data_IF_461105035406
#
_entry.id   IF_461105035406
#
_cell.length_a   1.000
_cell.length_b   1.000
_cell.length_c   1.000
_cell.angle_alpha   90.00
_cell.angle_beta   90.00
_cell.angle_gamma   90.00
#
_symmetry.space_group_name_H-M   'P 1'
#
loop_
_entity.id
_entity.type
_entity.pdbx_description
1 polymer ?
#
# COMPACT_ATOMS: atom_id res chain seq x y z
N UNK A 1 -16.45 6.07 -56.03
CA UNK A 1 -17.41 5.12 -55.01
C UNK A 1 -16.15 4.34 -54.19
N UNK A 2 -16.37 4.30 -52.91
CA UNK A 2 -16.12 3.79 -52.16
C UNK A 2 -14.38 3.61 -51.89
N UNK A 3 -13.83 4.42 -50.92
CA UNK A 3 -13.30 3.42 -49.85
C UNK A 3 -11.99 2.79 -49.41
N UNK A 4 -11.12 3.32 -48.74
CA UNK A 4 -10.21 2.46 -47.94
C UNK A 4 -9.21 3.34 -47.82
N UNK A 5 -9.10 3.97 -46.29
CA UNK A 5 -7.70 4.36 -45.20
C UNK A 5 -7.19 3.04 -44.94
N UNK A 6 -5.47 3.06 -44.78
CA UNK A 6 -5.11 2.72 -43.65
C UNK A 6 -4.21 3.81 -43.28
N UNK A 7 -4.45 4.44 -42.55
CA UNK A 7 -3.16 4.88 -41.04
C UNK A 7 -3.22 3.21 -40.47
N UNK A 8 -1.90 2.60 -40.21
CA UNK A 8 -1.69 1.35 -39.30
C UNK A 8 -0.32 1.99 -38.79
N UNK A 9 0.13 2.51 -37.52
CA UNK A 9 1.43 2.69 -37.16
C UNK A 9 2.26 1.56 -36.42
N UNK A 10 3.67 1.32 -37.26
CA UNK A 10 4.85 0.98 -36.70
C UNK A 10 4.45 0.17 -35.31
N UNK A 11 4.15 -0.88 -35.35
CA UNK A 11 4.14 -2.18 -34.25
C UNK A 11 4.92 -1.80 -33.03
N UNK A 12 4.61 -1.26 -32.33
CA UNK A 12 5.61 -1.13 -30.77
C UNK A 12 5.21 -2.38 -30.68
N UNK A 13 6.02 -3.20 -30.71
CA UNK A 13 6.43 -4.87 -29.80
C UNK A 13 6.58 -4.24 -28.49
N UNK A 14 5.74 -3.99 -27.96
CA UNK A 14 6.19 -3.83 -26.29
C UNK A 14 6.16 -5.44 -25.98
N UNK A 15 7.86 -5.83 -26.02
CA UNK A 15 8.53 -6.49 -25.68
C UNK A 15 7.82 -6.67 -23.98
N UNK A 16 6.80 -7.19 -23.38
CA UNK A 16 6.40 -7.29 -22.04
C UNK A 16 7.49 -8.54 -21.62
N UNK A 17 8.59 -8.16 -20.99
CA UNK A 17 9.05 -8.74 -20.15
C UNK A 17 8.20 -9.36 -19.04
N UNK A 18 7.91 -10.21 -19.10
CA UNK A 18 7.06 -11.31 -18.30
C UNK A 18 8.53 -11.57 -17.36
N UNK A 19 9.14 -10.85 -16.24
CA UNK A 19 9.66 -11.22 -15.46
C UNK A 19 9.42 -12.31 -14.70
N UNK A 20 9.92 -13.16 -15.23
CA UNK A 20 9.69 -14.67 -14.14
C UNK A 20 9.80 -14.11 -12.73
N UNK A 21 9.03 -14.25 -11.76
CA UNK A 21 9.61 -13.72 -10.43
C UNK A 21 10.26 -15.36 -9.84
N UNK A 22 11.49 -15.66 -10.36
CA UNK A 22 12.18 -16.74 -9.78
C UNK A 22 12.40 -16.48 -8.19
N UNK A 23 11.59 -17.36 -7.37
CA UNK A 23 11.68 -17.67 -5.85
C UNK A 23 13.33 -18.27 -5.93
N UNK A 24 14.02 -17.23 -5.39
CA UNK A 24 15.62 -18.08 -4.72
C UNK A 24 14.99 -18.36 -3.29
N UNK A 25 15.55 -19.45 -2.98
CA UNK A 25 15.18 -19.99 -1.74
C UNK A 25 15.98 -19.82 -0.85
N UNK A 26 15.75 -18.71 -0.37
CA UNK A 26 16.27 -18.12 0.85
C UNK A 26 15.23 -17.35 2.05
N UNK A 27 15.24 -17.47 3.32
CA UNK A 27 14.30 -16.92 3.97
C UNK A 27 13.56 -15.72 3.55
N UNK A 28 12.73 -15.71 2.52
CA UNK A 28 12.05 -14.30 2.17
C UNK A 28 12.23 -13.30 2.50
N UNK A 29 12.56 -12.24 2.23
CA UNK A 29 12.67 -11.10 2.56
C UNK A 29 11.80 -9.91 2.30
N UNK A 30 11.09 -9.53 3.19
CA UNK A 30 10.51 -8.26 2.64
C UNK A 30 11.30 -6.54 2.70
N UNK A 31 10.95 -5.33 1.44
CA UNK A 31 11.70 -4.21 1.36
C UNK A 31 10.23 -3.67 1.54
N UNK A 32 9.87 -3.48 2.75
CA UNK A 32 9.20 -2.05 2.92
C UNK A 32 9.47 -1.51 4.48
N UNK A 33 9.39 0.26 4.31
CA UNK A 33 9.90 0.80 5.32
C UNK A 33 9.32 0.76 6.25
N UNK A 34 10.40 0.55 7.64
CA UNK A 34 9.67 0.36 8.70
C UNK A 34 8.41 1.29 9.25
N UNK A 35 8.43 1.97 8.68
CA UNK A 35 7.36 3.17 9.01
C UNK A 35 7.01 3.92 8.12
N UNK A 36 5.56 4.60 7.83
CA UNK A 36 4.93 5.40 7.03
C UNK A 36 3.96 6.71 7.74
N UNK A 37 4.50 7.74 7.07
CA UNK A 37 4.00 8.98 7.61
C UNK A 37 2.70 9.71 6.51
N UNK A 38 1.79 9.57 7.47
CA UNK A 38 0.59 10.29 7.05
C UNK A 38 -0.25 11.46 7.66
N UNK A 39 -0.13 12.42 7.01
CA UNK A 39 -0.85 14.20 7.32
C UNK A 39 -2.17 14.11 6.69
N UNK A 40 -3.55 14.29 7.75
CA UNK A 40 -4.89 14.73 7.79
C UNK A 40 -5.35 15.91 8.55
N UNK A 41 -6.58 16.00 8.38
CA UNK A 41 -7.06 17.09 8.64
C UNK A 41 -7.64 16.38 10.09
N UNK A 42 -8.15 16.64 11.40
CA UNK A 42 -9.37 16.11 12.05
C UNK A 42 -10.45 16.57 11.67
N UNK A 43 -11.56 15.40 11.40
CA UNK A 43 -12.83 15.68 10.80
C UNK A 43 -12.21 15.54 9.13
N UNK A 44 -11.66 15.83 8.73
CA UNK A 44 -11.38 15.76 7.03
C UNK A 44 -11.40 14.29 6.48
N UNK A 45 -11.21 14.48 5.13
CA UNK A 45 -11.35 13.30 4.30
C UNK A 45 -10.39 12.38 4.65
N UNK A 46 -10.89 10.72 3.49
CA UNK A 46 -10.13 9.86 4.30
C UNK A 46 -8.23 9.80 3.42
N UNK A 47 -7.12 9.52 4.21
CA UNK A 47 -6.32 9.73 3.72
C UNK A 47 -5.85 8.65 3.02
N UNK A 48 -5.41 8.19 1.37
CA UNK A 48 -4.77 6.89 1.07
C UNK A 48 -3.42 6.98 0.80
N UNK A 49 -2.65 5.76 1.33
CA UNK A 49 -1.19 5.81 0.61
C UNK A 49 -0.95 4.25 0.11
N UNK A 50 -0.50 4.35 -1.00
CA UNK A 50 0.15 2.91 -1.76
C UNK A 50 1.36 2.69 -0.69
N UNK A 51 1.57 1.04 -0.84
CA UNK A 51 2.76 0.89 -0.24
C UNK A 51 2.83 0.10 -1.23
N UNK A 52 3.87 0.05 -1.80
CA UNK A 52 4.94 -1.68 -2.71
C UNK A 52 5.05 -2.14 -2.05
N UNK A 53 5.00 -3.67 -2.28
CA UNK A 53 5.53 -4.83 -1.23
C UNK A 53 6.56 -5.11 -2.07
N UNK A 54 7.69 -5.04 -1.70
CA UNK A 54 9.23 -5.44 -2.85
C UNK A 54 9.78 -6.78 -1.78
N UNK A 55 10.66 -6.95 -2.08
CA UNK A 55 11.34 -8.02 -1.44
C UNK A 55 11.64 -9.59 -2.08
N UNK A 56 11.67 -10.71 -1.50
CA UNK A 56 12.35 -11.87 -2.09
C UNK A 56 11.44 -12.89 -1.31
N UNK A 57 10.21 -12.75 -1.06
CA UNK A 57 9.75 -13.93 -0.92
C UNK A 57 8.44 -14.49 -2.05
N UNK A 58 8.05 -15.65 -1.60
CA UNK A 58 7.32 -16.05 -2.59
C UNK A 58 5.94 -16.42 -2.57
N UNK A 59 5.19 -16.54 -3.04
CA UNK A 59 3.75 -16.37 -3.07
C UNK A 59 2.78 -15.46 -2.35
N UNK A 60 1.96 -15.31 -1.43
CA UNK A 60 1.62 -14.05 -0.90
C UNK A 60 1.90 -13.91 0.41
N UNK A 61 1.96 -12.16 0.53
CA UNK A 61 2.29 -12.13 2.36
C UNK A 61 0.93 -11.71 2.61
N UNK A 62 0.61 -11.74 4.00
CA UNK A 62 -0.99 -11.59 4.48
C UNK A 62 -0.31 -10.10 4.82
N UNK A 63 -1.27 -9.32 4.86
CA UNK A 63 -1.76 -8.12 5.96
C UNK A 63 -2.44 -7.82 7.00
N UNK A 64 -2.10 -7.72 7.70
CA UNK A 64 -2.72 -7.57 9.20
C UNK A 64 -3.17 -6.43 9.93
N UNK A 65 -3.77 -5.47 9.93
CA UNK A 65 -3.73 -4.24 11.08
C UNK A 65 -4.26 -4.67 12.50
N UNK A 66 -3.84 -4.23 13.41
CA UNK A 66 -4.50 -4.65 14.55
C UNK A 66 -6.06 -4.03 14.70
N UNK A 67 -6.34 -4.51 15.86
CA UNK A 67 -7.64 -4.72 16.00
C UNK A 67 -7.81 -3.17 16.74
N UNK A 68 -7.13 -2.85 17.36
CA UNK A 68 -7.10 -1.86 17.94
C UNK A 68 -6.72 -0.43 17.03
N UNK A 69 -6.40 -0.42 16.03
CA UNK A 69 -5.74 0.41 14.93
C UNK A 69 -6.95 1.03 14.13
N UNK A 70 -7.82 -0.66 13.63
CA UNK A 70 -8.86 -0.85 12.57
C UNK A 70 -9.92 0.10 12.63
N UNK A 71 -10.25 0.85 13.72
CA UNK A 71 -11.09 2.22 14.01
C UNK A 71 -11.00 3.27 13.19
N UNK A 72 -9.77 3.56 12.79
CA UNK A 72 -9.51 4.77 11.90
C UNK A 72 -8.30 4.05 11.12
N UNK A 73 -7.30 2.91 11.36
CA UNK A 73 -6.73 2.26 9.84
C UNK A 73 -7.05 1.02 9.14
N UNK A 74 -6.78 1.20 7.60
CA UNK A 74 -7.60 0.40 7.24
C UNK A 74 -6.29 -0.51 5.82
N UNK A 75 -6.43 -1.49 5.83
CA UNK A 75 -5.76 -1.76 4.44
C UNK A 75 -6.55 -2.82 3.59
N UNK A 76 -6.14 -2.54 1.81
CA UNK A 76 -6.63 -3.35 1.35
C UNK A 76 -5.62 -3.22 0.06
N UNK A 77 -5.49 -4.60 -0.97
CA UNK A 77 -5.84 -6.07 0.00
C UNK A 77 -5.07 -6.43 1.48
N UNK A 78 -5.92 -7.15 2.17
CA UNK A 78 -5.19 -7.63 2.91
C UNK A 78 -4.17 -8.83 2.50
N UNK A 79 -4.48 -9.03 1.17
CA UNK A 79 -3.03 -10.37 0.69
C UNK A 79 -2.53 -9.80 -0.49
N UNK A 80 -1.03 -9.73 -0.66
CA UNK A 80 -0.56 -8.99 -1.85
C UNK A 80 0.58 -9.90 -2.11
N UNK A 81 0.85 -10.06 -3.03
CA UNK A 81 1.96 -10.89 -3.74
C UNK A 81 3.51 -9.80 -4.24
N UNK A 82 4.42 -10.60 -4.54
CA UNK A 82 5.62 -9.50 -5.02
C UNK A 82 5.17 -8.51 -5.49
N UNK A 83 6.21 -7.27 -5.49
CA UNK A 83 5.77 -6.37 -6.64
C UNK A 83 4.29 -5.90 -6.73
N UNK A 84 3.19 -6.38 -6.14
CA UNK A 84 2.17 -5.54 -5.37
C UNK A 84 1.82 -4.58 -4.99
N UNK A 85 0.70 -3.99 -4.64
CA UNK A 85 0.82 -2.71 -3.73
C UNK A 85 -0.28 -2.78 -2.72
N UNK A 86 -0.13 -2.12 -1.42
CA UNK A 86 -1.23 -2.16 -0.28
C UNK A 86 -1.38 -0.78 -0.64
N UNK A 87 -2.80 -0.71 -0.58
CA UNK A 87 -3.46 0.40 0.05
C UNK A 87 -3.61 0.48 1.43
N UNK A 88 -2.91 1.65 1.84
CA UNK A 88 -3.83 1.70 3.27
C UNK A 88 -4.02 2.98 3.65
N UNK A 89 -5.34 3.39 4.15
CA UNK A 89 -6.62 3.89 4.17
C UNK A 89 -6.33 4.52 6.16
N UNK A 90 -6.18 5.60 5.82
CA UNK A 90 -6.06 6.21 7.50
C UNK A 90 -7.74 7.41 7.48
N UNK A 91 -8.68 7.03 8.35
CA UNK A 91 -9.86 8.00 8.56
C UNK A 91 -9.41 8.63 9.52
N UNK A 92 -9.17 10.36 9.28
CA UNK A 92 -9.11 10.97 10.60
C UNK A 92 -10.44 11.58 10.88
N UNK A 93 -11.85 11.01 10.52
CA UNK A 93 -12.79 11.76 10.32
C UNK A 93 -13.35 11.33 11.95
N UNK A 94 -12.98 10.55 12.70
CA UNK A 94 -13.56 10.66 14.03
C UNK A 94 -12.29 10.78 15.03
N UNK A 95 -11.12 11.04 14.71
CA UNK A 95 -9.98 11.24 15.21
C UNK A 95 -9.56 13.06 15.73
N UNK A 96 -9.34 13.18 17.00
CA UNK A 96 -9.15 14.58 17.36
C UNK A 96 -7.66 15.18 16.39
N UNK A 97 -7.36 16.15 16.87
CA UNK A 97 -6.06 16.86 16.61
C UNK A 97 -5.02 15.80 17.32
N UNK A 98 -4.12 15.66 16.97
CA UNK A 98 -3.09 14.73 17.67
C UNK A 98 -2.04 13.83 16.64
N UNK A 99 -0.93 13.07 16.63
CA UNK A 99 -0.49 12.26 16.81
C UNK A 99 -1.08 10.58 16.76
N UNK A 100 -1.25 9.87 16.02
CA UNK A 100 -1.57 8.70 16.19
C UNK A 100 -0.83 7.18 15.77
N UNK A 101 -0.46 6.65 16.86
CA UNK A 101 0.45 5.72 15.88
C UNK A 101 -0.34 4.35 15.82
N UNK A 102 -0.18 3.78 14.41
CA UNK A 102 -0.83 2.39 14.43
C UNK A 102 0.16 1.37 14.10
N UNK A 103 0.10 0.01 13.84
CA UNK A 103 1.03 -1.18 13.13
C UNK A 103 0.23 -2.26 12.13
N UNK A 104 1.02 -2.08 10.92
CA UNK A 104 0.67 -3.07 9.86
C UNK A 104 1.64 -4.17 9.94
N UNK A 105 1.09 -5.56 10.41
CA UNK A 105 1.51 -6.59 10.23
C UNK A 105 1.90 -7.48 8.86
N UNK A 106 2.69 -7.64 8.33
CA UNK A 106 2.96 -8.41 7.41
C UNK A 106 3.59 -9.80 7.32
N UNK A 107 2.94 -10.62 7.16
CA UNK A 107 3.11 -12.33 7.01
C UNK A 107 3.67 -12.63 5.97
N UNK A 108 4.61 -13.29 5.49
CA UNK A 108 4.48 -14.36 4.13
C UNK A 108 4.37 -15.51 4.70
N UNK A 109 3.32 -16.17 3.08
CA UNK A 109 2.83 -17.29 3.61
C UNK A 109 4.15 -18.82 3.65
N UNK A 110 5.29 -18.22 2.75
CA UNK A 110 5.98 -18.84 2.56
C UNK A 110 7.42 -17.50 2.70
N UNK A 111 8.11 -17.20 3.95
CA UNK A 111 9.06 -16.72 3.77
C UNK A 111 9.17 -16.67 5.91
N UNK A 112 10.37 -16.54 6.35
CA UNK A 112 10.78 -16.71 7.77
C UNK A 112 10.90 -15.75 8.61
N UNK A 113 10.20 -14.67 8.18
CA UNK A 113 10.29 -13.17 9.05
C UNK A 113 8.60 -12.74 9.11
N UNK A 114 8.74 -11.91 9.94
CA UNK A 114 7.64 -10.77 10.18
C UNK A 114 7.91 -9.40 10.23
N UNK A 115 7.13 -8.39 9.20
CA UNK A 115 7.64 -7.36 8.82
C UNK A 115 5.97 -6.67 9.82
N UNK A 116 7.04 -5.21 10.33
CA UNK A 116 6.09 -4.73 10.93
C UNK A 116 6.33 -3.09 10.39
N UNK A 117 5.35 -2.69 9.95
CA UNK A 117 5.24 -1.57 9.70
C UNK A 117 4.84 -0.36 10.56
N UNK A 118 5.25 0.61 11.16
CA UNK A 118 4.52 1.65 11.87
C UNK A 118 3.73 2.84 10.88
N UNK A 119 2.50 2.86 11.00
CA UNK A 119 2.15 4.36 10.75
C UNK A 119 1.88 5.28 11.57
N UNK A 120 2.44 6.63 11.36
CA UNK A 120 2.44 7.88 12.17
C UNK A 120 1.27 8.62 10.99
N UNK A 121 0.12 8.45 11.69
CA UNK A 121 -0.66 9.70 11.15
C UNK A 121 -1.15 10.89 12.34
N UNK A 122 -0.29 11.73 11.75
CA UNK A 122 -0.42 13.32 12.56
C UNK A 122 -1.68 14.01 11.63
N UNK A 123 -2.79 14.07 12.76
CA UNK A 123 -4.03 14.93 12.49
C UNK A 123 -3.80 16.22 12.99
N UNK A 124 -3.29 17.26 12.09
CA UNK A 124 -3.81 18.79 12.32
C UNK A 124 -4.94 19.54 12.89
N UNK A 125 -5.35 19.95 13.56
CA UNK A 125 -6.61 20.68 13.95
C UNK A 125 -6.56 21.35 12.62
N UNK A 126 -8.39 20.94 12.22
CA UNK A 126 -9.04 21.46 11.30
C UNK A 126 -8.78 22.63 11.57
N UNK A 127 -8.51 23.63 10.42
CA UNK A 127 -8.89 25.01 10.27
C UNK A 127 -10.33 25.36 10.12
N UNK A 128 -11.04 26.09 11.40
CA UNK A 128 -12.00 25.89 11.50
C UNK A 128 -12.70 27.23 10.80
N UNK A 129 -13.08 27.00 10.09
CA UNK A 129 -13.72 28.61 9.33
C UNK A 129 -14.61 29.40 10.46
N UNK A 130 -13.46 29.84 11.05
CA UNK A 130 -14.60 31.04 11.72
C UNK A 130 -13.61 31.35 13.51
N UNK A 131 -12.51 32.29 13.24
CA UNK A 131 -12.22 33.42 14.37
C UNK A 131 -11.81 34.54 13.58
#
# INVERSE_FOLDING_TARGET
MRLLRPISLLGFLLTSALIASACPGGPGQLNVPDHVTLQAAAGGELVSTQLRVDGSFCEYAKVQVEEEHAAWLSVTPGKVKLEDSVTIVANPRALAAGQYEGEIKLFPDRGSGLWTVKVLLTVAPQKQPGE
#
